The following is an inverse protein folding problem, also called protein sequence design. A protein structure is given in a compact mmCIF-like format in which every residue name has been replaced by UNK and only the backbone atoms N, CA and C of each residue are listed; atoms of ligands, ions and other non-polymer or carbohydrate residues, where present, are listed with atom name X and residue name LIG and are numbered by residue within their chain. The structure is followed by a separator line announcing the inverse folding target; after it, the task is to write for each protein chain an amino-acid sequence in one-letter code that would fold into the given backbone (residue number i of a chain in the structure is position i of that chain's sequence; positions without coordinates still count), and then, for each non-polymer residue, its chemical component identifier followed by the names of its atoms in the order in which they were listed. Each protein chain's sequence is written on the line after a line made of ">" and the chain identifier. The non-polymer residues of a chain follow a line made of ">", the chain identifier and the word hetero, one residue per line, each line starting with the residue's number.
data_IF_525824672311
#
_entry.id   IF_525824672311
#
_cell.length_a   1.000
_cell.length_b   1.000
_cell.length_c   1.000
_cell.angle_alpha   90.00
_cell.angle_beta   90.00
_cell.angle_gamma   90.00
#
_symmetry.space_group_name_H-M   'P 1'
#
loop_
_entity.id
_entity.type
_entity.pdbx_description
1 polymer ?
#
# COMPACT_ATOMS: atom_id res chain seq x y z
N UNK A 1 12.34 21.30 7.78
CA UNK A 1 11.36 20.25 7.82
C UNK A 1 10.15 19.87 6.49
N UNK A 2 9.78 20.22 6.23
CA UNK A 2 9.32 19.67 4.97
C UNK A 2 9.92 18.66 4.16
N UNK A 3 11.63 19.11 3.71
CA UNK A 3 12.57 18.33 2.66
C UNK A 3 12.93 17.50 3.28
N UNK A 4 13.16 16.85 4.81
CA UNK A 4 13.85 15.72 5.91
C UNK A 4 12.29 15.12 5.40
N UNK A 5 11.24 15.44 5.89
CA UNK A 5 10.12 14.78 5.84
C UNK A 5 10.23 13.84 4.49
N UNK A 6 10.25 14.83 3.25
CA UNK A 6 10.06 14.21 1.83
C UNK A 6 10.86 13.15 1.74
N UNK A 7 12.44 13.32 2.22
CA UNK A 7 13.49 12.54 1.84
C UNK A 7 12.73 11.12 2.68
N UNK A 8 12.42 11.26 3.70
CA UNK A 8 12.49 9.91 4.66
C UNK A 8 11.02 9.20 3.64
N UNK A 9 9.70 9.94 3.57
CA UNK A 9 8.94 8.96 2.83
C UNK A 9 9.31 8.65 1.94
N UNK A 10 10.04 9.13 1.01
CA UNK A 10 10.36 8.72 -0.79
C UNK A 10 11.61 7.49 -0.48
N UNK A 11 12.57 7.61 0.93
CA UNK A 11 13.09 6.07 0.79
C UNK A 11 12.13 4.86 1.58
N UNK A 12 11.30 5.63 2.12
CA UNK A 12 10.31 4.37 2.97
C UNK A 12 9.47 3.59 1.36
N UNK A 13 9.01 4.54 0.69
CA UNK A 13 8.16 4.39 -1.15
C UNK A 13 9.32 3.49 -1.86
N UNK A 14 10.37 3.79 -1.56
CA UNK A 14 11.26 3.36 -2.27
C UNK A 14 11.28 2.13 -1.73
N UNK A 15 11.67 1.96 -0.60
CA UNK A 15 11.76 0.37 0.12
C UNK A 15 10.67 -0.31 -0.14
N UNK A 16 9.17 0.11 -0.11
CA UNK A 16 8.51 -0.66 -0.47
C UNK A 16 8.13 -1.16 -1.70
N UNK A 17 8.26 -0.13 -2.90
CA UNK A 17 8.87 -0.65 -4.47
C UNK A 17 9.65 -1.70 -4.64
N UNK A 18 10.77 -1.79 -3.87
CA UNK A 18 11.29 -2.48 -3.61
C UNK A 18 11.09 -4.37 -3.14
N UNK A 19 10.50 -4.09 -2.25
CA UNK A 19 9.41 -5.31 -1.94
C UNK A 19 8.23 -6.04 -2.65
N UNK A 20 7.68 -5.02 -3.18
CA UNK A 20 6.60 -5.49 -3.78
C UNK A 20 7.38 -5.84 -5.30
N UNK A 21 7.99 -5.33 -5.50
CA UNK A 21 8.75 -5.66 -6.92
C UNK A 21 8.89 -7.41 -6.63
N UNK A 22 10.10 -7.30 -5.66
CA UNK A 22 10.23 -9.16 -5.37
C UNK A 22 8.99 -10.04 -5.08
N UNK A 23 8.07 -9.38 -4.81
CA UNK A 23 6.90 -10.01 -4.38
C UNK A 23 5.91 -10.46 -6.29
N UNK A 24 6.85 -9.97 -7.14
CA UNK A 24 6.27 -10.32 -8.75
C UNK A 24 5.20 -8.91 -9.34
N UNK A 25 5.00 -7.91 -8.65
CA UNK A 25 4.35 -7.02 -9.04
C UNK A 25 5.45 -6.25 -10.04
N UNK A 26 5.02 -5.55 -11.56
CA UNK A 26 5.72 -5.02 -12.38
C UNK A 26 6.27 -3.25 -11.81
N UNK A 27 7.30 -2.70 -12.16
CA UNK A 27 7.69 -1.28 -11.18
C UNK A 27 6.95 -0.49 -11.09
N UNK A 28 6.24 0.04 -11.99
CA UNK A 28 5.17 1.33 -11.73
C UNK A 28 3.96 0.97 -11.16
N UNK A 29 3.26 -0.25 -10.91
CA UNK A 29 2.30 -1.06 -9.92
C UNK A 29 3.52 -1.11 -8.72
N UNK A 30 4.11 -1.52 -8.35
CA UNK A 30 4.84 -1.33 -7.27
C UNK A 30 4.97 -0.02 -6.59
N UNK A 31 5.40 0.78 -7.40
CA UNK A 31 5.36 2.05 -6.92
C UNK A 31 4.46 2.74 -6.76
N UNK A 32 3.14 2.71 -7.21
CA UNK A 32 2.47 3.41 -7.01
C UNK A 32 1.22 2.75 -6.07
N UNK A 33 1.77 1.36 -5.53
CA UNK A 33 1.32 0.58 -4.59
C UNK A 33 2.02 1.22 -2.94
N UNK A 34 2.65 1.05 -3.19
CA UNK A 34 4.06 2.00 -2.45
C UNK A 34 3.31 2.94 -1.91
N UNK A 35 3.25 4.13 -2.83
CA UNK A 35 2.63 5.47 -2.24
C UNK A 35 1.32 5.38 -1.36
N UNK A 36 0.19 4.83 -1.88
CA UNK A 36 -1.00 4.27 -1.96
C UNK A 36 -0.96 3.74 -0.28
N UNK A 37 0.01 2.84 0.32
CA UNK A 37 0.01 2.09 1.07
C UNK A 37 0.51 3.45 1.93
N UNK A 38 1.82 3.94 2.21
CA UNK A 38 2.11 5.28 2.69
C UNK A 38 0.92 6.54 3.32
N UNK A 39 0.19 6.32 2.15
CA UNK A 39 -0.76 7.81 1.99
C UNK A 39 -1.51 7.06 3.08
N UNK A 40 -2.14 5.79 3.26
CA UNK A 40 -3.22 4.94 4.04
C UNK A 40 -2.66 5.03 5.23
N UNK A 41 -1.53 4.85 5.55
CA UNK A 41 -1.17 4.96 6.95
C UNK A 41 -1.13 6.27 7.77
N UNK A 42 -0.66 7.52 6.92
CA UNK A 42 -0.69 8.82 7.22
C UNK A 42 -2.10 9.22 7.52
N UNK A 43 -3.23 8.76 6.91
CA UNK A 43 -4.26 9.09 7.61
C UNK A 43 -4.65 8.58 8.22
N UNK A 44 -4.32 7.38 8.84
CA UNK A 44 -4.72 6.70 9.57
C UNK A 44 -3.95 6.86 10.75
N UNK A 45 -2.64 7.50 10.95
CA UNK A 45 -2.42 8.27 12.21
C UNK A 45 -2.74 9.38 12.80
N UNK A 46 -3.55 9.78 11.37
CA UNK A 46 -4.20 11.53 11.73
C UNK A 46 -5.46 11.22 12.17
N UNK A 47 -6.25 10.30 11.82
CA UNK A 47 -6.92 9.46 12.38
C UNK A 47 -7.32 9.52 13.77
N UNK A 48 -6.57 8.43 14.09
CA UNK A 48 -6.38 7.77 15.37
C UNK A 48 -5.66 8.84 16.53
N UNK A 49 -4.81 10.08 16.18
CA UNK A 49 -4.88 10.56 17.07
C UNK A 49 -5.29 11.33 17.10
N UNK A 50 -6.88 11.37 16.27
CA UNK A 50 -8.09 12.89 16.49
C UNK A 50 -8.59 12.48 17.20
N UNK A 51 -9.16 10.35 17.12
CA UNK A 51 -9.94 9.84 17.94
C UNK A 51 -9.94 9.53 19.16
N UNK A 52 -8.42 9.74 19.63
CA UNK A 52 -7.85 8.96 20.65
C UNK A 52 -7.81 7.24 20.61
N UNK A 53 -8.39 6.82 19.30
CA UNK A 53 -8.28 5.35 19.56
C UNK A 53 -6.88 4.66 18.08
N UNK A 54 -6.72 3.64 18.89
CA UNK A 54 -5.55 2.58 17.85
C UNK A 54 -6.27 2.24 16.41
N UNK A 55 -7.78 2.01 16.53
CA UNK A 55 -8.59 1.33 15.68
C UNK A 55 -8.41 1.66 14.30
N UNK A 56 -8.08 2.71 13.92
CA UNK A 56 -7.74 3.07 12.07
C UNK A 56 -6.31 2.58 11.61
N UNK A 57 -5.63 2.43 12.54
CA UNK A 57 -4.39 1.88 12.09
C UNK A 57 -4.40 0.16 12.09
N UNK A 58 -5.31 -0.55 12.69
CA UNK A 58 -5.41 -1.79 12.23
C UNK A 58 -6.47 -1.89 11.40
N UNK A 59 -7.74 -0.99 11.20
CA UNK A 59 -7.93 -1.11 9.62
C UNK A 59 -7.46 -0.83 8.82
N UNK A 60 -6.65 -0.09 8.67
CA UNK A 60 -5.69 0.60 7.20
C UNK A 60 -4.63 -0.65 7.45
N UNK A 61 -3.96 -1.39 8.30
CA UNK A 61 -3.23 -2.38 8.04
C UNK A 61 -3.91 -3.99 7.36
N UNK A 62 -4.85 -4.10 8.02
CA UNK A 62 -5.78 -4.99 7.23
C UNK A 62 -6.30 -5.20 5.75
N UNK A 63 -6.86 -3.63 5.72
CA UNK A 63 -6.94 -3.56 3.92
C UNK A 63 -5.69 -3.67 3.28
N UNK A 64 -4.63 -3.09 3.82
CA UNK A 64 -3.28 -3.34 2.94
C UNK A 64 -2.75 -4.51 2.85
N UNK A 65 -2.94 -4.91 3.54
CA UNK A 65 -2.62 -6.60 3.61
C UNK A 65 -3.19 -7.37 2.47
N UNK A 66 -4.59 -7.31 2.44
CA UNK A 66 -5.61 -7.89 1.40
C UNK A 66 -5.37 -7.67 0.32
N UNK A 67 -5.25 -6.32 -0.08
CA UNK A 67 -5.18 -5.33 -1.23
C UNK A 67 -3.76 -6.16 -1.91
N UNK A 68 -2.66 -6.08 -1.02
CA UNK A 68 -1.73 -6.25 -1.73
C UNK A 68 -1.98 -8.10 -2.21
N UNK A 69 -2.16 -9.12 -1.38
CA UNK A 69 -2.59 -10.23 -1.38
C UNK A 69 -3.47 -10.48 -2.82
N UNK A 70 -4.58 -9.62 -2.84
CA UNK A 70 -5.52 -9.42 -3.96
C UNK A 70 -4.83 -9.39 -5.43
N UNK A 71 -3.68 -7.98 -5.38
CA UNK A 71 -3.29 -8.15 -6.29
C UNK A 71 -2.27 -8.90 -7.04
N UNK A 72 -1.59 -9.04 -6.23
CA UNK A 72 -0.93 -10.82 -5.88
C UNK A 72 -1.36 -11.87 -6.90
N UNK A 73 -2.89 -12.14 -6.21
CA UNK A 73 -3.02 -13.08 -6.70
C UNK A 73 -4.26 -13.13 -8.27
N UNK A 74 -4.48 -11.69 -8.19
CA UNK A 74 -4.79 -10.92 -9.90
C UNK A 74 -3.73 -11.18 -10.81
N UNK A 75 -2.25 -11.15 -10.61
CA UNK A 75 -1.16 -11.52 -11.36
C UNK A 75 -1.05 -12.53 -11.75
N UNK A 76 -1.23 -13.66 -10.71
CA UNK A 76 -0.87 -15.00 -11.14
C UNK A 76 -2.04 -15.39 -11.70
N UNK A 77 -3.17 -15.45 -11.25
CA UNK A 77 -4.41 -16.41 -12.03
C UNK A 77 -4.96 -15.36 -13.11
N UNK A 78 -4.58 -14.07 -13.56
CA UNK A 78 -5.17 -13.34 -14.60
C UNK A 78 -6.79 -13.01 -13.76
N UNK A 79 -7.51 -11.97 -14.19
CA UNK A 79 -8.45 -11.81 -14.50
C UNK A 79 -9.23 -12.85 -14.90
N UNK A 80 -10.32 -13.62 -14.46
CA UNK A 80 -11.76 -14.28 -15.44
C UNK A 80 -11.91 -13.85 -16.38
N UNK A 81 -12.02 -13.99 -17.57
CA UNK A 81 -12.28 -12.95 -18.65
C UNK A 81 -13.68 -12.93 -18.24
N UNK A 82 -14.00 -11.79 -18.48
CA UNK A 82 -15.95 -11.14 -18.36
C UNK A 82 -16.71 -12.28 -19.38
N UNK A 83 -15.98 -13.13 -20.36
CA UNK A 83 -16.96 -13.72 -21.44
C UNK A 83 -17.35 -14.98 -21.13
N UNK A 84 -17.36 -15.67 -19.87
CA UNK A 84 -17.62 -17.14 -19.76
C UNK A 84 -19.37 -16.63 -18.90
N UNK A 85 -20.09 -15.88 -19.14
CA UNK A 85 -21.42 -16.16 -18.33
C UNK A 85 -22.35 -15.81 -19.80
#
# INVERSE_FOLDING_TARGET
>A
LSTEAGAILGRWCAAMTRAFVADGFDEDDAASLAVMSIAALEGAIVLSRSTHSIDPLHHVGDHIEFLIKAKEFVIRNGLPDKRDG
#
